data_IF_867577851758
#
_entry.id   IF_867577851758
#
_cell.length_a   1.000
_cell.length_b   1.000
_cell.length_c   1.000
_cell.angle_alpha   90.00
_cell.angle_beta   90.00
_cell.angle_gamma   90.00
#
_symmetry.space_group_name_H-M   'P 1'
#
loop_
_entity.id
_entity.type
_entity.pdbx_description
1 polymer ?
#
# COMPACT_ATOMS: atom_id res chain seq x y z
N UNK A 1 0.78 -29.81 -7.35
CA UNK A 1 1.82 -29.59 -7.26
C UNK A 1 1.24 -29.71 -5.49
N UNK A 2 2.80 -29.65 -4.41
CA UNK A 2 2.11 -29.53 -3.47
C UNK A 2 1.64 -28.20 -2.68
N UNK A 3 1.48 -27.93 -1.20
CA UNK A 3 1.14 -26.52 -1.00
C UNK A 3 2.13 -26.34 0.16
N UNK A 4 2.96 -25.01 0.48
CA UNK A 4 3.49 -24.89 1.54
C UNK A 4 3.37 -24.51 2.89
N UNK A 5 3.39 -25.64 3.63
CA UNK A 5 3.66 -26.15 4.88
C UNK A 5 3.46 -24.66 5.53
N UNK A 6 4.57 -23.95 5.23
CA UNK A 6 5.16 -22.92 6.28
C UNK A 6 3.65 -22.20 6.17
N UNK A 7 3.55 -21.89 4.82
CA UNK A 7 2.23 -20.58 4.36
C UNK A 7 1.24 -21.44 5.15
N UNK A 8 1.09 -22.29 5.14
CA UNK A 8 -0.72 -23.00 6.17
C UNK A 8 -0.35 -22.91 7.45
N UNK A 9 0.80 -22.94 8.20
CA UNK A 9 1.18 -22.81 9.44
C UNK A 9 0.90 -21.23 10.11
N UNK A 10 1.69 -20.66 9.00
CA UNK A 10 1.90 -18.98 8.88
C UNK A 10 0.17 -18.24 8.69
N UNK A 11 -0.70 -19.00 8.09
CA UNK A 11 -2.04 -18.34 8.14
C UNK A 11 -3.13 -18.70 8.98
N UNK A 12 -2.49 -19.83 10.07
CA UNK A 12 -3.06 -19.99 10.95
C UNK A 12 -2.84 -19.30 12.22
N UNK A 13 -1.79 -18.76 12.15
CA UNK A 13 -1.21 -17.40 13.32
C UNK A 13 -1.56 -16.49 12.67
N UNK A 14 -2.23 -15.87 11.77
CA UNK A 14 -2.56 -14.74 11.30
C UNK A 14 -4.00 -13.93 12.29
N UNK A 15 -3.68 -13.14 13.55
CA UNK A 15 -4.64 -12.73 14.27
C UNK A 15 -5.36 -11.91 14.14
N UNK A 16 -5.38 -11.28 12.65
CA UNK A 16 -5.91 -10.24 12.15
C UNK A 16 -7.18 -10.58 11.94
N UNK A 17 -8.46 -9.95 12.40
CA UNK A 17 -9.83 -10.50 12.49
C UNK A 17 -10.54 -10.77 11.47
N UNK A 18 -9.94 -10.01 10.20
CA UNK A 18 -10.43 -9.96 8.69
C UNK A 18 -11.15 -11.35 7.98
N UNK A 19 -12.22 -11.08 8.01
CA UNK A 19 -13.34 -11.44 7.78
C UNK A 19 -13.62 -12.98 8.90
N UNK A 20 -13.57 -12.60 9.44
CA UNK A 20 -14.31 -13.32 11.09
C UNK A 20 -15.34 -12.80 11.90
N UNK A 21 -15.72 -11.79 11.39
CA UNK A 21 -17.18 -10.51 11.48
C UNK A 21 -17.84 -10.74 10.81
N UNK A 22 -17.89 -11.53 9.74
CA UNK A 22 -18.80 -11.19 8.53
C UNK A 22 -18.11 -10.11 7.88
N UNK A 23 -19.38 -9.68 6.69
CA UNK A 23 -18.68 -8.30 5.73
C UNK A 23 -19.57 -7.12 6.18
N UNK A 24 -19.63 -7.15 7.19
CA UNK A 24 -20.60 -5.81 7.79
C UNK A 24 -22.40 -5.94 7.17
N UNK A 25 -22.41 -4.47 6.90
CA UNK A 25 -23.94 -4.37 6.51
C UNK A 25 -23.84 -4.46 5.35
N UNK A 26 -24.84 -4.88 4.65
CA UNK A 26 -25.21 -5.33 2.97
C UNK A 26 -25.66 -3.99 1.98
N UNK A 27 -26.03 -2.79 2.91
CA UNK A 27 -26.00 -1.81 2.43
C UNK A 27 -24.95 -1.10 1.66
N UNK A 28 -23.78 -0.93 3.05
CA UNK A 28 -22.23 -0.82 2.59
C UNK A 28 -21.56 -1.64 1.72
N UNK A 29 -21.55 -2.98 1.70
CA UNK A 29 -21.09 -3.84 0.94
C UNK A 29 -21.42 -3.25 -0.42
N UNK A 30 -22.90 -3.12 -0.91
CA UNK A 30 -23.67 -2.15 -2.11
C UNK A 30 -23.39 -1.03 -2.53
N UNK A 31 -22.95 -0.33 -1.74
CA UNK A 31 -22.13 1.42 -2.01
C UNK A 31 -20.99 0.79 -1.92
N UNK A 32 -19.77 -0.23 -1.92
CA UNK A 32 -18.46 -0.45 -1.92
C UNK A 32 -18.11 -1.07 -3.44
N UNK A 33 -19.40 -2.35 -3.55
CA UNK A 33 -19.43 -2.57 -4.98
C UNK A 33 -19.68 -1.27 -5.91
N UNK A 34 -20.68 -0.29 -6.04
CA UNK A 34 -20.98 0.61 -6.41
C UNK A 34 -19.73 1.47 -6.81
N UNK A 35 -18.84 1.91 -6.04
CA UNK A 35 -17.78 2.86 -6.06
C UNK A 35 -16.87 2.07 -6.80
N UNK A 36 -16.65 0.48 -6.44
CA UNK A 36 -15.77 0.10 -7.19
C UNK A 36 -15.85 0.12 -8.58
N UNK A 37 -16.43 0.08 -9.51
CA UNK A 37 -16.44 0.44 -10.87
C UNK A 37 -16.54 1.56 -11.32
N UNK A 38 -16.29 2.83 -10.41
CA UNK A 38 -15.53 4.15 -10.79
C UNK A 38 -13.74 3.92 -10.51
N UNK A 39 -13.83 3.40 -9.24
CA UNK A 39 -12.07 2.64 -9.01
C UNK A 39 -11.53 2.14 -9.91
N UNK A 40 -12.16 1.09 -10.75
CA UNK A 40 -11.49 0.00 -11.50
C UNK A 40 -11.60 0.66 -12.90
N UNK A 41 -11.77 1.77 -13.21
CA UNK A 41 -11.61 2.95 -14.33
C UNK A 41 -10.46 4.00 -14.51
N UNK A 42 -9.39 3.78 -15.27
CA UNK A 42 -8.04 3.96 -14.75
C UNK A 42 -8.68 5.68 -15.13
N UNK A 43 -9.36 6.50 -16.10
CA UNK A 43 -9.50 7.90 -16.23
C UNK A 43 -10.37 8.15 -15.27
N UNK A 44 -11.30 7.95 -14.84
CA UNK A 44 -12.04 8.24 -13.27
C UNK A 44 -11.52 8.52 -12.43
N UNK A 45 -10.84 7.21 -11.90
CA UNK A 45 -9.81 7.12 -10.42
C UNK A 45 -9.09 8.09 -10.67
N UNK A 46 -8.25 8.01 -11.71
CA UNK A 46 -6.81 9.25 -11.75
C UNK A 46 -7.94 10.93 -11.25
N UNK A 47 -8.98 10.87 -11.61
CA UNK A 47 -9.80 12.65 -11.18
C UNK A 47 -10.80 12.37 -9.81
N UNK A 48 -10.20 10.98 -8.97
CA UNK A 48 -11.09 11.06 -7.28
C UNK A 48 -10.40 11.86 -6.48
N UNK A 49 -9.16 12.42 -6.66
CA UNK A 49 -8.46 13.01 -5.54
C UNK A 49 -7.82 14.23 -6.27
N UNK A 50 -8.35 15.34 -5.68
CA UNK A 50 -7.51 16.55 -6.04
C UNK A 50 -6.21 16.98 -6.12
N UNK A 51 -5.36 17.42 -7.15
CA UNK A 51 -3.86 17.37 -7.51
C UNK A 51 -3.59 17.88 -5.72
N UNK A 52 -4.50 19.04 -5.44
CA UNK A 52 -3.77 19.85 -4.03
C UNK A 52 -4.45 19.34 -2.88
N UNK A 53 -4.98 17.89 -2.93
CA UNK A 53 -6.00 17.13 -1.64
C UNK A 53 -5.09 17.37 -0.27
N UNK A 54 -5.61 18.26 0.57
CA UNK A 54 -4.89 18.58 2.06
C UNK A 54 -4.02 17.46 2.80
N UNK A 55 -2.63 17.39 2.94
CA UNK A 55 -1.91 16.74 3.90
C UNK A 55 -1.38 17.74 4.66
N UNK A 56 -1.71 17.48 6.12
CA UNK A 56 -1.61 17.92 7.02
C UNK A 56 0.20 17.37 7.86
N UNK A 57 1.10 17.92 7.95
CA UNK A 57 2.51 17.95 8.83
C UNK A 57 1.94 18.39 10.35
N UNK A 58 1.94 17.56 11.33
CA UNK A 58 1.67 18.10 12.99
C UNK A 58 2.86 17.70 13.84
N UNK A 59 3.93 17.60 13.26
CA UNK A 59 5.50 17.06 13.91
C UNK A 59 6.30 17.33 12.93
N UNK A 60 8.07 17.63 13.29
CA UNK A 60 9.01 17.72 12.45
C UNK A 60 9.94 17.71 13.68
N UNK A 61 11.04 16.36 13.47
CA UNK A 61 11.60 16.00 13.99
C UNK A 61 12.80 16.54 13.21
N UNK A 62 14.11 17.06 13.95
CA UNK A 62 15.39 17.02 13.35
C UNK A 62 16.16 16.12 13.98
N UNK A 63 16.76 15.54 12.84
CA UNK A 63 18.38 14.18 12.92
C UNK A 63 19.09 14.90 12.34
N UNK A 64 20.35 14.11 12.39
CA UNK A 64 21.57 14.42 11.81
C UNK A 64 22.33 14.51 10.20
N UNK A 65 21.03 13.75 9.95
CA UNK A 65 21.07 13.46 8.52
C UNK A 65 19.36 13.36 7.91
N UNK A 66 18.78 13.80 8.55
CA UNK A 66 16.86 13.82 7.84
C UNK A 66 16.39 14.78 8.82
N UNK A 67 15.01 15.07 8.53
CA UNK A 67 14.07 15.45 9.05
C UNK A 67 12.66 13.99 9.14
N UNK A 68 12.08 13.98 9.54
CA UNK A 68 11.07 12.89 9.73
C UNK A 68 9.75 14.36 10.59
N UNK A 69 9.08 14.61 9.28
CA UNK A 69 7.54 14.88 9.63
C UNK A 69 6.38 13.45 10.06
N UNK A 70 5.90 13.88 10.99
CA UNK A 70 4.88 13.21 11.24
C UNK A 70 3.62 14.01 10.70
N UNK A 71 2.38 12.91 9.71
CA UNK A 71 1.40 13.78 9.55
C UNK A 71 0.15 12.91 9.29
N UNK A 72 -0.58 13.75 8.69
CA UNK A 72 -1.97 12.88 8.73
C UNK A 72 -3.17 13.58 7.04
N UNK A 73 -3.58 12.56 6.30
CA UNK A 73 -4.14 13.26 5.24
C UNK A 73 -5.90 12.65 6.16
N UNK A 74 -7.16 13.04 5.39
CA UNK A 74 -7.77 12.31 5.82
C UNK A 74 -8.13 11.58 4.49
N UNK A 75 -9.10 10.54 4.75
CA UNK A 75 -9.01 9.73 3.57
C UNK A 75 -9.67 9.74 2.38
N UNK A 76 -9.74 10.01 1.06
CA UNK A 76 -10.41 10.32 0.11
C UNK A 76 -11.88 9.51 0.46
N UNK A 77 -12.07 8.13 0.71
CA UNK A 77 -12.84 7.31 0.60
C UNK A 77 -13.92 7.67 1.39
N UNK A 78 -13.59 8.51 2.62
CA UNK A 78 -14.54 9.21 3.66
C UNK A 78 -15.40 10.20 2.71
N UNK A 79 -15.22 10.68 2.19
CA UNK A 79 -15.64 12.18 0.99
C UNK A 79 -16.23 11.31 0.19
N UNK A 80 -15.58 9.70 -0.86
CA UNK A 80 -16.40 9.54 -1.54
C UNK A 80 -17.33 8.49 -1.47
N UNK A 81 -17.06 7.99 -0.27
CA UNK A 81 -17.53 6.58 -0.19
C UNK A 81 -18.44 6.80 1.95
N UNK A 82 -19.12 7.63 1.94
CA UNK A 82 -19.37 7.98 4.06
C UNK A 82 -19.00 7.42 4.75
N UNK A 83 -18.68 7.07 6.10
CA UNK A 83 -19.01 6.03 7.16
C UNK A 83 -18.55 4.39 6.93
N UNK A 84 -18.06 4.27 5.53
CA UNK A 84 -17.79 3.33 5.17
C UNK A 84 -16.56 2.65 5.94
N UNK A 85 -15.34 3.76 6.50
CA UNK A 85 -14.44 3.57 7.22
C UNK A 85 -14.59 2.84 8.44
N UNK A 86 -13.64 2.45 9.56
CA UNK A 86 -13.85 2.74 10.69
C UNK A 86 -13.24 4.02 11.25
N UNK A 87 -13.57 4.88 11.97
CA UNK A 87 -12.82 5.71 12.84
C UNK A 87 -11.42 6.28 12.85
N UNK A 88 -10.95 5.35 13.04
CA UNK A 88 -9.59 4.98 13.09
C UNK A 88 -8.55 5.43 11.74
N UNK A 89 -9.45 4.51 10.77
CA UNK A 89 -8.61 4.88 9.11
C UNK A 89 -9.53 5.47 8.51
N UNK A 90 -10.46 7.07 8.94
CA UNK A 90 -11.14 8.44 8.40
C UNK A 90 -9.53 9.16 8.46
N UNK A 91 -8.55 9.22 9.63
CA UNK A 91 -7.41 10.09 9.79
C UNK A 91 -6.40 9.32 9.84
N UNK A 92 -5.75 9.11 7.75
CA UNK A 92 -4.48 8.64 7.39
C UNK A 92 -3.71 9.07 7.83
N UNK A 93 -2.55 8.56 8.86
CA UNK A 93 -2.02 8.75 9.57
C UNK A 93 -0.96 8.23 8.49
N UNK A 94 0.83 9.09 8.53
CA UNK A 94 1.73 8.64 7.62
C UNK A 94 3.11 9.65 8.56
N UNK A 95 4.19 8.58 8.61
CA UNK A 95 5.33 9.11 8.77
C UNK A 95 6.57 9.12 7.58
N UNK A 96 7.42 10.51 7.21
CA UNK A 96 8.03 10.62 6.41
C UNK A 96 9.22 10.94 6.24
N UNK A 97 10.62 10.63 6.02
CA UNK A 97 12.08 10.70 6.38
C UNK A 97 12.74 11.14 4.79
N UNK A 98 13.16 12.89 4.91
CA UNK A 98 13.42 13.65 4.25
C UNK A 98 14.84 13.32 4.57
N UNK A 99 16.02 13.29 3.69
CA UNK A 99 17.24 13.42 4.29
C UNK A 99 17.45 14.92 3.85
N UNK A 100 18.50 15.01 4.87
CA UNK A 100 19.12 16.44 4.65
C UNK A 100 19.54 16.99 3.80
N UNK A 101 20.26 18.19 3.19
CA UNK A 101 21.22 18.37 1.90
C UNK A 101 22.36 17.55 1.63
N UNK A 102 22.68 16.76 1.16
CA UNK A 102 23.82 15.79 1.25
C UNK A 102 24.96 16.53 1.20
N UNK A 103 24.49 17.41 0.27
CA UNK A 103 26.14 18.50 -0.44
C UNK A 103 26.60 19.16 0.67
N UNK A 104 25.43 20.06 1.08
CA UNK A 104 25.57 21.17 1.49
C UNK A 104 25.58 21.18 3.10
N UNK A 105 24.98 20.08 3.67
CA UNK A 105 24.97 19.43 5.50
C UNK A 105 25.61 18.13 5.53
N UNK A 106 25.88 17.62 6.58
CA UNK A 106 26.75 16.47 6.54
C UNK A 106 27.81 16.04 7.01
N UNK A 107 28.16 15.15 5.70
CA UNK A 107 29.56 14.40 5.89
C UNK A 107 30.27 14.66 4.24
N UNK A 108 29.13 15.06 3.33
CA UNK A 108 30.02 14.91 1.74
C UNK A 108 29.98 16.41 2.13
N UNK A 109 29.47 17.64 2.93
CA UNK A 109 29.49 18.90 2.72
C UNK A 109 31.25 19.35 2.88
N UNK A 110 31.44 18.27 3.90
CA UNK A 110 33.46 18.41 4.09
C UNK A 110 34.53 18.11 3.10
N UNK A 111 33.63 17.00 2.52
CA UNK A 111 34.26 16.72 0.59
C UNK A 111 34.32 17.17 -0.51
N UNK A 112 33.05 18.78 -0.44
CA UNK A 112 32.93 19.26 -0.92
C UNK A 112 34.05 20.66 -0.96
N UNK A 113 34.94 20.99 -2.16
CA UNK A 113 35.74 22.29 -1.80
C UNK A 113 35.38 23.44 -2.28
N UNK A 114 34.50 23.74 -1.43
CA UNK A 114 33.67 25.17 -1.51
C UNK A 114 34.26 26.57 -2.15
N UNK A 115 35.81 26.64 -1.83
CA UNK A 115 36.46 27.55 -2.07
C UNK A 115 36.73 27.47 -3.43
N UNK A 116 37.08 26.60 -4.16
CA UNK A 116 37.47 26.35 -5.37
C UNK A 116 36.10 26.10 -6.66
N UNK A 117 34.50 25.88 -5.90
CA UNK A 117 33.54 26.38 -6.19
C UNK A 117 32.93 27.82 -6.19
N UNK A 118 32.98 28.36 -5.50
CA UNK A 118 32.71 30.22 -5.40
C UNK A 118 33.68 30.61 -6.39
N UNK A 119 34.88 30.38 -6.30
CA UNK A 119 36.23 31.01 -7.19
C UNK A 119 35.15 30.63 -8.58
N UNK A 120 35.59 29.21 -8.96
CA UNK A 120 34.52 28.91 -10.71
C UNK A 120 33.11 29.53 -11.11
N UNK A 121 32.29 29.44 -9.63
CA UNK A 121 31.01 30.16 -10.02
C UNK A 121 31.11 31.93 -10.66
N UNK A 122 32.23 32.39 -9.65
CA UNK A 122 32.08 33.81 -9.81
C UNK A 122 32.96 34.32 -10.61
N UNK A 123 33.63 33.69 -11.63
CA UNK A 123 34.78 34.02 -12.48
C UNK A 123 34.16 33.09 -14.03
N UNK A 124 33.37 32.37 -14.10
CA UNK A 124 32.78 31.89 -15.33
C UNK A 124 30.90 32.01 -15.08
N UNK A 125 30.56 32.71 -15.94
CA UNK A 125 29.22 33.38 -15.91
C UNK A 125 28.47 32.11 -16.57
N UNK A 126 28.86 31.20 -16.98
CA UNK A 126 28.42 30.16 -18.13
C UNK A 126 27.79 29.42 -16.89
N UNK A 127 28.15 29.43 -15.36
CA UNK A 127 27.48 28.57 -14.15
C UNK A 127 26.32 29.40 -13.88
N UNK A 128 25.92 30.44 -14.22
CA UNK A 128 24.87 31.20 -13.58
C UNK A 128 24.51 31.62 -14.45
N UNK A 129 24.90 31.71 -16.39
CA UNK A 129 23.87 32.40 -17.37
C UNK A 129 23.41 30.87 -18.32
N UNK A 130 24.12 30.19 -17.93
CA UNK A 130 24.06 28.52 -18.78
C UNK A 130 23.31 28.01 -18.22
N UNK A 131 24.38 27.13 -17.30
CA UNK A 131 24.21 26.06 -16.10
C UNK A 131 22.89 25.94 -14.95
N UNK A 132 22.43 27.07 -14.76
CA UNK A 132 21.20 27.40 -13.84
C UNK A 132 20.45 27.24 -14.29
N UNK A 133 20.48 27.56 -16.22
CA UNK A 133 19.09 27.32 -17.10
C UNK A 133 18.64 26.06 -17.38
N UNK A 134 19.78 25.24 -17.37
CA UNK A 134 20.14 23.30 -17.66
C UNK A 134 19.85 22.56 -16.57
N UNK A 135 19.70 23.09 -14.99
CA UNK A 135 19.21 22.21 -14.03
C UNK A 135 17.89 22.48 -13.95
N UNK A 136 17.32 21.24 -14.19
CA UNK A 136 15.93 21.00 -14.18
C UNK A 136 15.66 21.07 -12.66
N UNK A 137 14.94 22.23 -12.20
CA UNK A 137 14.56 22.50 -11.15
C UNK A 137 13.40 21.65 -11.08
N UNK A 138 13.23 20.59 -10.23
CA UNK A 138 11.57 19.85 -10.48
C UNK A 138 10.61 20.16 -9.56
N UNK A 139 10.27 21.92 -9.85
CA UNK A 139 9.45 22.65 -8.73
C UNK A 139 8.91 22.45 -7.02
N UNK A 140 10.09 21.40 -6.74
CA UNK A 140 10.43 21.49 -5.54
C UNK A 140 11.17 21.90 -4.80
N UNK A 141 11.31 23.03 -3.98
CA UNK A 141 12.70 23.28 -2.90
C UNK A 141 12.92 22.45 -1.87
N UNK A 142 13.78 21.66 -2.03
CA UNK A 142 14.11 20.72 -1.14
C UNK A 142 14.06 21.84 0.32
N UNK A 143 13.69 22.81 0.61
CA UNK A 143 14.04 23.94 2.09
C UNK A 143 12.93 24.47 2.07
N UNK A 144 11.80 24.37 1.37
CA UNK A 144 11.09 25.38 1.10
C UNK A 144 10.00 25.26 0.53
N UNK A 145 8.90 25.03 2.31
CA UNK A 145 7.26 25.08 2.24
C UNK A 145 6.88 27.03 1.65
N UNK A 146 6.23 26.83 1.33
CA UNK A 146 5.20 28.48 0.54
C UNK A 146 5.08 29.27 1.85
N UNK A 147 5.26 30.95 1.50
CA UNK A 147 5.59 31.47 0.28
C UNK A 147 6.62 32.90 0.90
N UNK A 148 7.00 33.74 -0.47
CA UNK A 148 7.28 35.20 -0.28
C UNK A 148 8.20 35.38 -1.57
N UNK A 149 8.11 36.72 -2.05
CA UNK A 149 8.44 37.07 -3.18
C UNK A 149 10.16 37.46 -3.26
N UNK A 150 11.08 36.70 -4.65
CA UNK A 150 12.17 36.41 -4.30
C UNK A 150 13.17 37.79 -3.94
N UNK A 151 12.65 38.97 -4.01
CA UNK A 151 13.63 40.25 -4.24
C UNK A 151 13.71 41.24 -3.06
N UNK A 152 12.94 40.86 -2.03
CA UNK A 152 12.95 41.89 -1.24
C UNK A 152 13.85 41.69 0.23
N UNK A 153 14.14 40.69 0.63
CA UNK A 153 15.01 39.80 1.62
C UNK A 153 16.62 40.28 1.48
N UNK A 154 16.44 40.64 0.10
CA UNK A 154 18.13 40.96 0.19
C UNK A 154 18.93 42.64 0.38
N UNK A 155 17.64 42.89 1.05
CA UNK A 155 18.68 44.74 1.51
C UNK A 155 18.27 44.14 2.98
N UNK A 156 17.56 43.45 3.74
CA UNK A 156 17.21 43.54 5.31
C UNK A 156 18.78 42.86 5.84
N UNK A 157 19.68 42.74 5.85
CA UNK A 157 20.50 41.81 6.11
C UNK A 157 22.01 42.75 7.23
N UNK A 158 21.56 44.24 6.59
CA UNK A 158 22.59 45.16 7.16
C UNK A 158 22.44 45.52 8.89
N UNK A 159 20.83 45.93 9.00
CA UNK A 159 20.32 45.84 10.19
C UNK A 159 19.21 44.67 11.06
N UNK A 160 19.02 44.02 11.84
CA UNK A 160 19.46 44.67 13.81
C UNK A 160 20.17 43.57 13.87
N UNK A 161 21.72 43.85 14.45
CA UNK A 161 22.04 43.02 15.27
C UNK A 161 22.16 43.42 17.16
N UNK A 162 20.64 43.48 17.47
CA UNK A 162 20.92 44.11 19.18
C UNK A 162 19.94 43.09 20.13
N UNK A 163 20.62 42.65 20.94
CA UNK A 163 20.20 41.63 21.94
C UNK A 163 19.48 42.49 22.98
N UNK A 164 18.83 41.98 23.51
CA UNK A 164 18.20 42.13 24.82
C UNK A 164 17.84 40.26 25.71
N UNK A 165 17.49 40.14 26.76
CA UNK A 165 17.25 38.99 27.36
C UNK A 165 16.03 39.17 28.58
N UNK A 166 15.16 37.57 28.71
CA UNK A 166 14.49 38.18 29.74
C UNK A 166 13.69 36.69 30.02
N UNK A 167 13.97 35.98 30.79
CA UNK A 167 13.02 34.83 32.14
C UNK A 167 11.88 34.06 31.75
N UNK A 168 12.88 32.99 32.01
CA UNK A 168 11.46 31.54 32.54
C UNK A 168 10.89 32.14 33.47
N UNK A 169 9.43 31.90 33.52
CA UNK A 169 9.19 30.64 34.79
C UNK A 169 8.67 29.52 34.53
N UNK A 170 8.20 28.55 34.73
CA UNK A 170 7.85 27.43 35.64
C UNK A 170 6.27 26.44 34.99
N UNK A 171 6.70 25.46 35.24
CA UNK A 171 5.49 24.47 35.35
C UNK A 171 4.95 24.31 37.10
N UNK A 172 3.73 23.57 37.21
CA UNK A 172 3.91 22.30 37.89
C UNK A 172 2.87 21.38 37.35
N UNK A 173 2.73 20.07 37.46
CA UNK A 173 2.79 18.97 38.53
C UNK A 173 0.89 18.52 38.91
N UNK A 174 0.01 17.40 38.30
CA UNK A 174 0.34 15.99 38.11
C UNK A 174 -0.46 15.88 37.33
N UNK A 175 -1.12 14.17 37.31
CA UNK A 175 -1.25 13.18 38.64
C UNK A 175 -1.30 11.59 38.07
N UNK A 176 -1.37 10.93 39.06
CA UNK A 176 -2.05 9.16 38.55
C UNK A 176 -3.11 8.61 39.25
N UNK A 177 -3.51 7.18 38.88
CA UNK A 177 -3.52 6.22 39.37
C UNK A 177 -4.06 4.88 38.79
N UNK A 178 -3.68 3.24 39.26
CA UNK A 178 -4.31 2.20 38.80
C UNK A 178 -5.05 2.37 37.86
N UNK A 179 -5.35 0.40 37.67
CA UNK A 179 -4.91 -0.68 37.99
C UNK A 179 -5.66 -2.09 38.47
N UNK A 180 -4.54 -3.33 37.91
CA UNK A 180 -4.90 -4.60 37.91
C UNK A 180 -6.75 -4.66 37.03
N UNK A 181 -6.85 -5.83 37.04
CA UNK A 181 -6.34 -7.72 36.83
C UNK A 181 -6.91 -8.61 36.19
N UNK A 182 -6.08 -9.53 36.47
CA UNK A 182 -6.06 -11.09 35.59
C UNK A 182 -6.96 -11.66 34.55
N UNK A 183 -7.08 -12.96 34.55
CA UNK A 183 -7.99 -13.70 34.10
C UNK A 183 -7.56 -14.41 32.64
N UNK A 184 -7.32 -16.16 32.90
CA UNK A 184 -6.81 -16.83 31.73
C UNK A 184 -7.43 -18.13 31.94
N UNK A 185 -7.09 -18.95 30.31
CA UNK A 185 -7.11 -20.37 30.65
C UNK A 185 -6.73 -20.96 29.13
N UNK A 186 -6.00 -22.47 29.32
CA UNK A 186 -5.27 -23.13 28.16
C UNK A 186 -6.56 -23.75 27.72
N UNK A 187 -6.56 -24.54 26.41
CA UNK A 187 -7.28 -25.93 25.98
C UNK A 187 -6.36 -26.32 24.71
N UNK A 188 -6.03 -27.68 24.63
CA UNK A 188 -5.07 -28.20 23.76
C UNK A 188 -6.20 -29.65 23.40
N UNK A 189 -6.55 -29.64 21.95
CA UNK A 189 -6.92 -30.96 21.19
C UNK A 189 -6.49 -31.58 20.02
N UNK A 190 -5.22 -32.06 19.58
CA UNK A 190 -5.40 -33.30 18.65
C UNK A 190 -5.80 -32.67 17.59
N UNK A 191 -5.10 -33.26 15.98
CA UNK A 191 -5.37 -33.03 14.97
C UNK A 191 -6.40 -35.05 14.71
N UNK A 192 -6.81 -34.55 13.63
CA UNK A 192 -6.98 -35.61 12.43
C UNK A 192 -7.16 -35.54 11.00
N UNK A 193 -6.76 -36.52 10.09
CA UNK A 193 -7.01 -36.46 8.60
C UNK A 193 -8.26 -37.26 8.26
N UNK A 194 -8.21 -36.87 6.85
CA UNK A 194 -9.75 -37.69 6.52
C UNK A 194 -9.91 -37.14 5.07
N UNK A 195 -10.24 -38.26 3.95
CA UNK A 195 -10.34 -38.47 2.34
C UNK A 195 -11.54 -36.89 1.91
N UNK A 196 -10.93 -36.62 0.82
CA UNK A 196 -11.89 -35.84 -0.52
C UNK A 196 -12.64 -36.56 -1.21
N UNK A 197 -14.15 -36.74 -1.59
CA UNK A 197 -14.81 -37.19 -2.34
C UNK A 197 -14.54 -36.76 -4.09
N UNK A 198 -14.64 -37.25 -5.14
CA UNK A 198 -15.06 -36.95 -6.38
C UNK A 198 -15.44 -36.43 -6.98
N UNK A 199 -15.45 -35.42 -8.13
CA UNK A 199 -16.25 -34.22 -8.49
C UNK A 199 -17.51 -34.46 -9.35
N UNK A 200 -17.87 -35.75 -10.03
CA UNK A 200 -18.26 -35.56 -11.04
C UNK A 200 -19.58 -35.90 -11.22
N UNK A 201 -20.80 -35.27 -10.00
CA UNK A 201 -22.02 -35.55 -9.75
C UNK A 201 -22.90 -34.29 -9.68
N UNK A 202 -22.34 -32.93 -10.33
CA UNK A 202 -23.40 -31.81 -10.20
C UNK A 202 -23.68 -31.35 -11.39
N UNK A 203 -24.30 -32.21 -11.98
CA UNK A 203 -24.90 -31.72 -13.71
C UNK A 203 -26.41 -31.82 -13.45
N UNK A 204 -27.66 -32.64 -13.18
CA UNK A 204 -28.40 -33.21 -12.95
C UNK A 204 -29.53 -33.01 -12.12
N UNK A 205 -29.83 -31.43 -11.87
CA UNK A 205 -30.99 -31.37 -10.92
C UNK A 205 -32.06 -30.39 -11.04
N UNK A 206 -32.42 -30.26 -12.55
CA UNK A 206 -34.23 -29.20 -12.58
C UNK A 206 -35.01 -30.23 -12.45
N UNK A 207 -36.20 -29.96 -11.71
CA UNK A 207 -37.54 -29.57 -11.75
C UNK A 207 -37.62 -31.47 -11.77
N UNK A 208 -38.28 -31.80 -10.52
CA UNK A 208 -40.08 -32.84 -10.43
C UNK A 208 -40.31 -32.27 -9.50
N UNK A 209 -42.09 -31.87 -9.10
CA UNK A 209 -42.48 -31.77 -7.59
C UNK A 209 -43.45 -32.74 -7.37
N UNK A 210 -43.26 -32.97 -6.43
CA UNK A 210 -44.24 -33.86 -5.80
C UNK A 210 -44.48 -33.63 -4.37
N UNK A 211 -45.69 -33.66 -3.75
CA UNK A 211 -46.08 -32.47 -2.37
C UNK A 211 -46.15 -34.12 -1.14
N UNK A 212 -45.93 -34.24 0.15
CA UNK A 212 -46.22 -34.39 1.40
C UNK A 212 -45.62 -35.50 1.96
N UNK A 213 -44.90 -35.27 3.17
CA UNK A 213 -44.87 -36.23 4.09
C UNK A 213 -44.89 -35.19 5.48
N UNK A 214 -44.37 -35.79 6.63
CA UNK A 214 -44.89 -34.74 7.83
C UNK A 214 -43.28 -34.92 8.73
N UNK A 215 -42.82 -33.64 8.94
CA UNK A 215 -42.00 -33.09 9.71
C UNK A 215 -41.78 -33.84 11.23
N UNK A 216 -40.32 -33.96 11.14
CA UNK A 216 -39.43 -34.05 12.50
C UNK A 216 -38.38 -32.83 12.50
N UNK A 217 -37.90 -32.20 13.59
CA UNK A 217 -37.61 -31.78 13.90
C UNK A 217 -35.75 -31.59 13.67
N UNK A 218 -35.41 -32.72 12.92
CA UNK A 218 -33.78 -32.72 12.56
C UNK A 218 -33.61 -31.39 12.33
N UNK A 219 -32.14 -30.82 13.03
CA UNK A 219 -31.69 -29.65 12.32
C UNK A 219 -30.81 -29.68 10.69
N UNK A 220 -31.50 -29.08 10.13
CA UNK A 220 -31.44 -29.29 8.41
C UNK A 220 -30.22 -28.09 8.33
N UNK A 221 -29.55 -29.49 8.10
CA UNK A 221 -28.01 -28.40 7.92
C UNK A 221 -28.41 -28.32 6.15
N UNK A 222 -29.25 -27.07 5.59
CA UNK A 222 -29.02 -27.13 4.37
C UNK A 222 -27.70 -27.00 3.46
N UNK A 223 -27.39 -28.10 2.60
CA UNK A 223 -26.32 -27.54 1.69
C UNK A 223 -26.31 -27.08 0.92
N UNK A 224 -27.34 -26.75 0.38
CA UNK A 224 -27.69 -25.78 -0.54
C UNK A 224 -26.68 -24.08 0.01
N UNK A 225 -27.55 -23.85 1.26
CA UNK A 225 -26.89 -22.53 1.95
C UNK A 225 -25.27 -22.35 1.93
N UNK A 226 -24.83 -23.83 2.14
CA UNK A 226 -23.47 -23.51 2.12
C UNK A 226 -22.63 -23.52 1.15
N UNK A 227 -23.61 -24.02 -0.08
CA UNK A 227 -22.72 -23.76 -1.62
C UNK A 227 -23.03 -22.81 -2.38
N UNK A 228 -23.97 -22.22 -1.58
CA UNK A 228 -24.65 -20.51 -2.48
C UNK A 228 -23.88 -19.48 -1.56
N UNK A 229 -23.27 -19.56 0.11
CA UNK A 229 -22.40 -18.75 0.63
C UNK A 229 -21.35 -19.09 -0.08
N UNK A 230 -20.48 -20.10 -0.54
CA UNK A 230 -18.66 -20.14 -0.90
C UNK A 230 -19.18 -19.58 -2.36
N UNK A 231 -20.51 -19.82 -3.11
CA UNK A 231 -20.89 -19.37 -4.37
C UNK A 231 -20.99 -17.66 -4.45
N UNK A 232 -21.37 -17.16 -3.14
CA UNK A 232 -21.64 -15.94 -3.04
C UNK A 232 -19.85 -15.16 -2.85
N UNK A 233 -19.32 -15.90 -1.66
CA UNK A 233 -17.38 -15.53 -1.10
C UNK A 233 -16.64 -15.41 -2.34
N UNK A 234 -17.01 -16.39 -3.67
CA UNK A 234 -16.18 -16.36 -4.86
C UNK A 234 -16.56 -15.12 -5.60
N UNK A 235 -18.00 -14.75 -5.68
CA UNK A 235 -18.53 -13.64 -6.47
C UNK A 235 -17.62 -12.30 -6.07
N UNK A 236 -17.69 -12.15 -4.47
CA UNK A 236 -17.71 -11.00 -3.66
C UNK A 236 -15.64 -10.62 -3.86
N UNK A 237 -14.94 -12.01 -4.52
CA UNK A 237 -13.38 -12.00 -4.04
C UNK A 237 -13.10 -11.67 -5.43
N UNK A 238 -14.00 -12.44 -6.08
CA UNK A 238 -13.60 -11.99 -8.16
C UNK A 238 -13.63 -10.94 -8.35
N UNK A 239 -15.02 -10.23 -8.00
CA UNK A 239 -15.27 -8.78 -8.40
C UNK A 239 -14.08 -7.77 -8.05
N UNK A 240 -13.60 -8.25 -6.88
CA UNK A 240 -12.62 -6.88 -5.96
C UNK A 240 -10.95 -7.83 -6.46
N UNK A 241 -11.02 -8.42 -6.84
CA UNK A 241 -9.87 -9.14 -6.58
C UNK A 241 -9.12 -9.96 -8.02
N UNK A 242 -10.39 -10.17 -8.97
CA UNK A 242 -10.10 -10.93 -10.27
C UNK A 242 -9.01 -9.80 -11.58
N UNK A 243 -8.03 -9.77 -12.13
CA UNK A 243 -7.40 -8.55 -12.46
C UNK A 243 -8.13 -8.63 -13.85
N UNK A 244 -8.50 -9.16 -14.54
CA UNK A 244 -9.38 -8.85 -15.93
C UNK A 244 -10.55 -7.72 -15.58
N UNK A 245 -10.77 -7.62 -14.58
CA UNK A 245 -12.08 -6.76 -13.47
C UNK A 245 -11.86 -5.19 -14.12
N UNK A 246 -10.38 -4.94 -14.25
CA UNK A 246 -9.64 -3.69 -14.26
C UNK A 246 -8.92 -3.23 -15.27
N UNK A 247 -8.92 -2.22 -15.83
CA UNK A 247 -8.50 -1.75 -17.06
C UNK A 247 -6.81 -2.43 -17.41
N UNK A 248 -6.72 -2.52 -18.52
CA UNK A 248 -5.39 -2.70 -18.33
C UNK A 248 -4.31 -2.59 -18.79
N UNK A 249 -2.92 -2.58 -18.08
CA UNK A 249 -1.58 -1.73 -18.12
C UNK A 249 -0.92 -1.44 -19.53
N UNK A 250 -1.17 -0.51 -19.58
CA UNK A 250 -0.97 0.16 -20.75
C UNK A 250 0.48 -0.33 -22.40
N UNK A 251 1.46 -0.84 -20.84
CA UNK A 251 2.53 -1.92 -21.38
C UNK A 251 2.75 -2.97 -20.77
N UNK A 252 1.84 -3.79 -21.19
CA UNK A 252 2.32 -5.52 -20.54
C UNK A 252 3.56 -6.19 -20.71
N UNK A 253 4.04 -5.80 -21.60
CA UNK A 253 5.40 -6.29 -22.02
C UNK A 253 6.77 -6.02 -20.93
N UNK A 254 5.98 -4.86 -20.11
CA UNK A 254 7.22 -4.54 -19.62
C UNK A 254 7.06 -5.20 -17.85
N UNK A 255 5.47 -6.18 -17.81
CA UNK A 255 5.13 -7.12 -16.64
C UNK A 255 5.97 -7.92 -16.29
N UNK A 256 6.51 -7.86 -15.38
CA UNK A 256 7.15 -9.13 -14.67
C UNK A 256 6.19 -9.64 -13.26
N UNK A 257 5.24 -11.09 -13.34
CA UNK A 257 4.89 -10.99 -11.82
C UNK A 257 6.13 -12.25 -12.26
N UNK A 258 6.11 -12.10 -10.64
CA UNK A 258 7.18 -13.55 -9.53
C UNK A 258 5.91 -14.01 -8.93
N UNK A 259 5.71 -15.67 -8.69
CA UNK A 259 4.97 -16.39 -8.49
C UNK A 259 5.49 -17.66 -7.36
N UNK A 260 4.91 -17.56 -6.50
CA UNK A 260 5.84 -19.25 -5.39
C UNK A 260 5.16 -20.41 -6.60
N UNK A 261 5.80 -21.48 -6.20
CA UNK A 261 5.60 -22.92 -6.75
C UNK A 261 4.65 -23.80 -5.44
N UNK A 262 4.73 -23.26 -4.78
CA UNK A 262 4.16 -23.98 -3.34
C UNK A 262 3.12 -22.90 -2.82
N UNK A 263 2.67 -21.73 -3.23
CA UNK A 263 1.83 -20.82 -2.62
C UNK A 263 1.00 -21.54 -2.12
N UNK A 264 0.36 -20.73 -1.03
CA UNK A 264 -1.06 -21.18 -0.41
C UNK A 264 -2.13 -20.07 0.12
N UNK A 265 -1.95 -19.00 -0.78
CA UNK A 265 -2.47 -17.67 -0.49
C UNK A 265 -3.19 -17.83 -1.71
N UNK A 266 -2.36 -17.67 -3.12
CA UNK A 266 -3.08 -16.94 -4.62
C UNK A 266 -2.95 -18.30 -5.48
N UNK A 267 -4.37 -18.86 -5.31
CA UNK A 267 -4.43 -20.27 -6.21
C UNK A 267 -3.59 -20.41 -7.91
N UNK A 268 -3.32 -21.32 -8.35
CA UNK A 268 -2.52 -21.02 -9.67
C UNK A 268 -3.43 -22.33 -10.79
N UNK A 269 -4.17 -23.21 -9.68
CA UNK A 269 -5.33 -23.95 -10.65
C UNK A 269 -6.42 -24.11 -10.88
N UNK A 270 -6.67 -24.11 -11.54
CA UNK A 270 -8.42 -23.66 -12.06
C UNK A 270 -8.77 -22.33 -12.43
N UNK A 271 -7.79 -21.32 -12.60
CA UNK A 271 -7.48 -20.09 -12.70
C UNK A 271 -7.32 -19.45 -14.07
N UNK A 272 -7.80 -18.50 -14.31
CA UNK A 272 -7.37 -17.81 -15.47
C UNK A 272 -5.80 -17.22 -15.45
N UNK A 273 -4.89 -17.75 -16.72
CA UNK A 273 -3.72 -17.42 -16.25
C UNK A 273 -3.41 -15.95 -16.74
N UNK A 274 -2.10 -15.45 -15.58
CA UNK A 274 -1.64 -13.99 -16.30
C UNK A 274 -1.94 -12.87 -17.46
N UNK A 275 -0.55 -14.20 -18.66
CA UNK A 275 -0.80 -14.23 -19.70
C UNK A 275 -1.83 -14.21 -20.54
N UNK A 276 -2.96 -14.57 -20.14
CA UNK A 276 -4.45 -14.60 -20.65
C UNK A 276 -5.24 -13.25 -20.85
N UNK A 277 -5.41 -12.70 -19.12
CA UNK A 277 -5.34 -11.25 -18.71
C UNK A 277 -4.73 -10.40 -19.23
N UNK A 278 -2.78 -10.39 -18.97
CA UNK A 278 -2.27 -9.24 -19.78
C UNK A 278 -1.18 -10.08 -20.55
N UNK A 279 -1.73 -9.93 -22.35
CA UNK A 279 -0.95 -10.17 -22.96
C UNK A 279 0.01 -10.17 -23.42
N UNK A 280 1.71 -10.64 -23.41
CA UNK A 280 3.20 -10.36 -23.12
C UNK A 280 3.18 -10.18 -21.90
N UNK A 281 2.88 -10.28 -20.74
CA UNK A 281 3.72 -10.20 -19.60
C UNK A 281 4.33 -11.45 -19.29
N UNK A 282 5.53 -11.35 -18.81
CA UNK A 282 6.09 -12.57 -17.88
C UNK A 282 5.75 -12.81 -16.39
N UNK A 283 5.82 -14.28 -16.60
CA UNK A 283 5.38 -14.97 -15.52
C UNK A 283 6.77 -15.72 -15.21
N UNK A 284 7.12 -15.55 -14.13
CA UNK A 284 8.81 -16.09 -13.37
C UNK A 284 8.49 -17.14 -12.18
N UNK A 285 8.67 -17.88 -12.37
CA UNK A 285 7.81 -19.14 -10.92
C UNK A 285 9.24 -19.59 -10.32
N UNK A 286 9.36 -19.32 -9.04
CA UNK A 286 9.87 -19.69 -7.53
C UNK A 286 9.47 -20.83 -7.11
N UNK A 287 10.63 -21.52 -5.94
CA UNK A 287 10.43 -22.48 -5.60
C UNK A 287 10.48 -21.98 -4.43
N UNK A 288 9.52 -22.57 -3.05
CA UNK A 288 8.64 -21.87 -1.84
C UNK A 288 7.07 -21.77 -2.17
N UNK A 289 6.57 -21.80 -1.04
CA UNK A 289 5.31 -20.79 -0.62
C UNK A 289 5.63 -19.59 -0.57
N UNK A 290 4.19 -18.68 -0.77
CA UNK A 290 4.37 -17.33 -0.52
C UNK A 290 5.12 -16.62 0.50
N UNK A 291 5.07 -17.09 2.18
CA UNK A 291 5.86 -16.80 2.79
C UNK A 291 7.41 -16.50 2.77
N UNK A 292 7.71 -17.85 2.14
CA UNK A 292 9.00 -18.39 2.09
C UNK A 292 9.74 -17.82 1.14
N UNK A 293 9.14 -17.12 0.10
CA UNK A 293 9.17 -16.52 -1.43
C UNK A 293 9.52 -14.65 -0.83
N UNK A 294 8.51 -14.70 -0.08
CA UNK A 294 8.85 -13.53 0.57
C UNK A 294 10.23 -12.71 1.59
N UNK A 295 10.32 -14.15 2.35
CA UNK A 295 11.32 -14.03 3.49
C UNK A 295 12.42 -14.14 2.85
N UNK A 296 13.26 -14.85 1.87
CA UNK A 296 14.01 -15.95 1.45
C UNK A 296 14.65 -16.09 -0.10
N UNK A 297 13.65 -15.49 -0.83
CA UNK A 297 14.02 -14.81 -2.49
C UNK A 297 13.65 -13.58 -2.57
N UNK A 298 14.02 -12.39 -1.67
CA UNK A 298 14.31 -10.79 -1.48
C UNK A 298 15.29 -10.32 -3.32
N UNK A 299 16.28 -11.43 -3.50
CA UNK A 299 17.21 -11.24 -4.48
C UNK A 299 16.70 -11.37 -6.40
N UNK A 300 15.95 -12.37 -6.10
CA UNK A 300 14.52 -12.85 -7.25
C UNK A 300 13.71 -11.56 -7.93
N UNK A 301 13.08 -11.09 -6.59
CA UNK A 301 12.38 -10.07 -6.53
C UNK A 301 12.87 -8.94 -7.19
N UNK A 302 14.11 -8.18 -6.45
CA UNK A 302 15.08 -7.44 -6.80
C UNK A 302 15.46 -7.69 -8.04
N UNK A 303 16.01 -8.51 -8.79
CA UNK A 303 16.16 -8.80 -10.18
C UNK A 303 14.68 -8.54 -11.15
N UNK A 304 13.55 -8.75 -10.70
CA UNK A 304 12.53 -8.75 -11.61
C UNK A 304 12.26 -7.35 -11.87
N UNK A 305 12.34 -6.56 -10.32
CA UNK A 305 12.35 -4.90 -10.71
C UNK A 305 13.42 -4.43 -11.30
N UNK A 306 14.65 -4.95 -11.42
CA UNK A 306 16.18 -4.34 -12.31
C UNK A 306 15.49 -4.51 -13.48
N UNK A 307 14.61 -5.71 -14.26
CA UNK A 307 14.81 -6.31 -15.28
C UNK A 307 13.38 -5.57 -15.83
N UNK A 308 12.11 -5.06 -15.37
CA UNK A 308 11.52 -4.13 -15.60
C UNK A 308 11.72 -2.51 -15.88
N UNK A 309 12.73 -2.15 -15.10
CA UNK A 309 13.43 -1.26 -15.55
C UNK A 309 14.28 -1.14 -16.58
N UNK A 310 14.96 -1.86 -16.77
CA UNK A 310 16.19 -2.16 -18.13
C UNK A 310 15.06 -2.26 -19.15
N UNK A 311 13.88 -3.09 -19.42
CA UNK A 311 12.97 -3.52 -20.44
C UNK A 311 11.91 -1.55 -20.36
N UNK A 312 11.96 -1.03 -19.82
CA UNK A 312 11.23 0.23 -19.82
C UNK A 312 12.27 1.49 -20.50
N UNK A 313 13.76 1.06 -20.18
CA UNK A 313 14.75 2.33 -21.16
C UNK A 313 15.24 1.30 -22.21
N UNK A 314 15.28 0.39 -22.45
CA UNK A 314 15.20 -0.11 -23.51
C UNK A 314 14.22 0.01 -25.07
N UNK A 315 13.12 0.05 -24.39
CA UNK A 315 11.86 0.03 -25.17
C UNK A 315 11.50 1.09 -25.07
N UNK A 316 11.63 2.78 -24.25
CA UNK A 316 11.31 3.90 -24.05
C UNK A 316 12.65 4.87 -23.91
N UNK A 317 13.45 5.08 -25.06
CA UNK A 317 14.64 5.82 -24.75
C UNK A 317 14.66 6.85 -24.77
N UNK A 318 13.62 7.36 -25.06
CA UNK A 318 13.32 9.25 -25.33
C UNK A 318 12.36 9.55 -24.43
N UNK A 319 11.75 8.94 -23.42
CA UNK A 319 11.00 9.50 -22.81
C UNK A 319 11.13 9.49 -20.56
N UNK A 320 12.41 9.73 -20.92
CA UNK A 320 13.44 10.40 -19.70
C UNK A 320 13.32 11.91 -19.73
#
# INVERSE_FOLDING_TARGET
MGVSRLDVFYRQLLLTKLFIGGWGKPEDLKRIFEFRKIIGDREKCRTLVPEDYPVYINKTEELADCHIHDGFFFSPLEHLVPGILPPEAVKARFQFIVPKSVFTTGVLSKAVNWRQLEKQYAVNSVYEEEIINLLEYCGADSFKMRNLSPLEDLLNLSEEFRVSAGQDPKEPIQSQLGGSSEGGRTDVFVSSAGDGPNRDTLLRSFSLHRPGMKSSPARCYRPTLHLESISFMKGVMDECTHMANFSVPVDTGLIIVVQAKEDAYVPRTGVLSLQEIWPGCEVRYLSGGHISAYLFKQNFFRQAIYDAFNRFSLKYPNLH
#
